data_IF_510572376194
#
_entry.id   IF_510572376194
#
_cell.length_a   1.000
_cell.length_b   1.000
_cell.length_c   1.000
_cell.angle_alpha   90.00
_cell.angle_beta   90.00
_cell.angle_gamma   90.00
#
_symmetry.space_group_name_H-M   'P 1'
#
loop_
_entity.id
_entity.type
_entity.pdbx_description
1 polymer ?
#
# COMPACT_ATOMS: atom_id res chain seq x y z
N UNK A 1 -21.89 -11.43 -4.62
CA UNK A 1 -20.77 -11.93 -4.45
C UNK A 1 -19.40 -11.94 -5.54
N UNK A 2 -19.71 -12.57 -6.39
CA UNK A 2 -18.99 -12.86 -7.69
C UNK A 2 -18.86 -11.51 -7.86
N UNK A 3 -19.58 -10.64 -8.80
CA UNK A 3 -18.84 -9.38 -9.22
C UNK A 3 -17.93 -8.44 -8.09
N UNK A 4 -18.08 -8.81 -7.05
CA UNK A 4 -16.92 -7.90 -6.15
C UNK A 4 -15.24 -8.37 -6.05
N UNK A 5 -15.60 -10.31 -5.71
CA UNK A 5 -13.93 -10.83 -6.39
C UNK A 5 -13.87 -10.37 -7.66
N UNK A 6 -14.24 -10.48 -9.02
CA UNK A 6 -13.30 -10.82 -9.84
C UNK A 6 -13.27 -8.83 -10.40
N UNK A 7 -13.79 -8.00 -9.49
CA UNK A 7 -13.46 -6.57 -9.65
C UNK A 7 -12.28 -6.39 -9.03
N UNK A 8 -12.03 -7.05 -7.69
CA UNK A 8 -10.56 -7.45 -6.78
C UNK A 8 -9.55 -7.63 -7.35
N UNK A 9 -9.84 -8.99 -7.74
CA UNK A 9 -8.66 -9.64 -9.23
C UNK A 9 -8.06 -8.80 -10.23
N UNK A 10 -9.09 -7.94 -10.55
CA UNK A 10 -8.66 -7.02 -11.61
C UNK A 10 -7.70 -5.87 -11.16
N UNK A 11 -6.88 -6.06 -10.08
CA UNK A 11 -6.38 -4.82 -9.61
C UNK A 11 -4.77 -5.78 -10.09
N UNK A 12 -4.52 -6.82 -10.49
CA UNK A 12 -3.70 -7.61 -10.59
C UNK A 12 -3.23 -7.25 -12.50
N UNK A 13 -4.39 -7.25 -13.12
CA UNK A 13 -4.56 -6.78 -14.65
C UNK A 13 -4.23 -5.07 -14.67
N UNK A 14 -4.42 -4.18 -14.14
CA UNK A 14 -5.15 -2.76 -14.09
C UNK A 14 -3.11 -1.61 -14.36
N UNK A 15 -2.52 -2.43 -13.33
CA UNK A 15 -0.97 -1.65 -13.65
C UNK A 15 -1.02 -1.96 -15.58
N UNK A 16 -1.18 -2.56 -16.60
CA UNK A 16 -0.83 -3.08 -17.79
C UNK A 16 -1.73 -2.49 -18.69
N UNK A 17 -3.05 -1.51 -18.53
CA UNK A 17 -3.92 -1.14 -19.19
C UNK A 17 -3.42 0.15 -19.60
N UNK A 18 -4.04 1.02 -20.14
CA UNK A 18 -3.86 2.21 -20.88
C UNK A 18 -2.68 2.74 -21.21
N UNK A 19 -1.84 2.31 -22.22
CA UNK A 19 -0.11 2.76 -22.67
C UNK A 19 0.75 2.81 -21.30
N UNK A 20 1.13 1.64 -20.38
CA UNK A 20 1.80 1.57 -19.12
C UNK A 20 3.47 2.12 -19.74
N UNK A 21 4.08 1.98 -20.58
CA UNK A 21 5.52 2.61 -20.91
C UNK A 21 6.25 3.54 -20.18
N UNK A 22 5.31 4.44 -20.30
CA UNK A 22 5.22 5.87 -20.09
C UNK A 22 6.08 6.13 -18.68
N UNK A 23 4.40 5.39 -17.98
CA UNK A 23 4.01 5.69 -16.51
C UNK A 23 5.08 4.28 -15.81
N UNK A 24 5.36 3.21 -16.32
CA UNK A 24 6.57 2.18 -15.95
C UNK A 24 7.79 2.65 -16.04
N UNK A 25 8.70 3.43 -17.27
CA UNK A 25 9.58 3.76 -16.85
C UNK A 25 10.02 5.13 -16.11
N UNK A 26 9.14 6.33 -15.43
CA UNK A 26 9.10 7.00 -14.82
C UNK A 26 8.85 6.08 -13.52
N UNK A 27 8.40 5.61 -13.22
CA UNK A 27 7.83 4.58 -11.86
C UNK A 27 9.18 3.87 -11.28
N UNK A 28 9.99 3.23 -12.80
CA UNK A 28 10.83 2.43 -12.37
C UNK A 28 12.17 3.18 -11.59
N UNK A 29 12.05 4.34 -12.33
CA UNK A 29 13.10 5.55 -12.00
C UNK A 29 13.12 6.12 -10.93
N UNK A 30 11.98 6.14 -10.32
CA UNK A 30 11.33 6.56 -8.75
C UNK A 30 11.96 5.65 -8.24
N UNK A 31 11.72 4.56 -8.23
CA UNK A 31 12.16 3.44 -7.52
C UNK A 31 13.54 3.27 -7.34
N UNK A 32 14.52 3.32 -8.28
CA UNK A 32 15.83 3.34 -8.67
C UNK A 32 16.75 4.68 -7.87
N UNK A 33 16.09 5.59 -7.85
CA UNK A 33 16.69 6.93 -7.45
C UNK A 33 16.07 7.26 -5.52
N UNK A 34 15.43 5.45 -5.07
CA UNK A 34 15.38 6.01 -3.38
C UNK A 34 16.23 6.44 -2.79
N UNK A 35 15.95 7.05 -1.51
CA UNK A 35 14.74 7.40 -1.15
C UNK A 35 14.31 9.37 -1.47
N UNK A 36 15.12 9.83 -2.61
CA UNK A 36 14.49 10.77 -3.37
C UNK A 36 13.41 10.67 -3.81
N UNK A 37 13.61 9.81 -4.51
CA UNK A 37 12.04 9.22 -5.08
C UNK A 37 10.60 8.71 -4.32
N UNK A 38 11.18 8.66 -3.08
CA UNK A 38 10.15 8.20 -2.20
C UNK A 38 8.97 9.05 -2.23
N UNK A 39 9.28 10.71 -2.02
CA UNK A 39 8.10 11.46 -1.98
C UNK A 39 7.08 11.42 -3.32
N UNK A 40 7.79 11.68 -4.37
CA UNK A 40 7.09 11.39 -5.96
C UNK A 40 6.17 10.10 -6.06
N UNK A 41 6.78 8.89 -5.65
CA UNK A 41 6.47 7.46 -5.35
C UNK A 41 4.81 7.56 -4.80
N UNK A 42 5.00 7.76 -3.37
CA UNK A 42 3.71 7.84 -2.63
C UNK A 42 2.69 8.54 -3.37
N UNK A 43 3.17 10.12 -3.51
CA UNK A 43 2.29 10.88 -4.14
C UNK A 43 1.45 10.11 -5.21
N UNK A 44 2.30 9.77 -6.01
CA UNK A 44 1.70 8.82 -7.55
C UNK A 44 0.97 7.84 -6.82
N UNK A 45 0.80 7.23 -5.95
CA UNK A 45 0.23 5.78 -5.33
C UNK A 45 -1.27 6.60 -4.78
N UNK A 46 -1.09 7.82 -3.98
CA UNK A 46 -2.27 8.60 -3.73
C UNK A 46 -2.95 8.87 -5.32
N UNK A 47 -2.40 9.57 -6.20
CA UNK A 47 -2.95 9.93 -7.58
C UNK A 47 -3.62 8.30 -8.11
N UNK A 48 -3.22 7.32 -8.33
CA UNK A 48 -3.41 6.26 -8.59
C UNK A 48 -5.10 5.52 -7.89
N UNK A 49 -4.64 6.08 -6.95
CA UNK A 49 -5.82 5.16 -5.66
C UNK A 49 -7.20 6.18 -6.48
N UNK A 50 -6.51 7.73 -6.30
CA UNK A 50 -8.26 8.63 -7.10
C UNK A 50 -8.51 8.14 -7.88
N UNK A 51 -7.77 8.09 -8.79
CA UNK A 51 -7.72 7.59 -10.86
C UNK A 51 -8.51 6.34 -10.45
N UNK A 52 -8.41 5.46 -10.07
CA UNK A 52 -8.62 4.01 -9.47
C UNK A 52 -10.14 4.24 -8.81
N UNK A 53 -10.37 5.07 -8.13
CA UNK A 53 -11.75 5.33 -7.67
C UNK A 53 -12.77 6.41 -8.63
N UNK A 54 -12.31 6.89 -9.72
CA UNK A 54 -12.94 7.09 -10.40
C UNK A 54 -13.42 6.98 -11.49
N UNK A 55 -12.49 6.81 -11.95
CA UNK A 55 -12.68 5.65 -13.62
C UNK A 55 -11.90 3.94 -13.54
N UNK A 56 -11.98 3.23 -12.91
CA UNK A 56 -12.20 2.01 -12.28
C UNK A 56 -11.46 0.87 -13.67
N UNK A 57 -11.98 1.32 -14.92
CA UNK A 57 -11.92 0.43 -15.98
C UNK A 57 -10.11 1.10 -16.76
N UNK A 58 -10.02 2.36 -16.68
CA UNK A 58 -8.86 3.00 -17.27
C UNK A 58 -7.81 2.56 -16.29
N UNK A 59 -6.46 2.54 -16.78
CA UNK A 59 -4.97 2.12 -16.30
C UNK A 59 -4.55 3.14 -15.33
N UNK A 60 -3.56 3.47 -14.74
CA UNK A 60 -2.87 3.80 -13.95
C UNK A 60 -3.19 5.60 -14.67
N UNK A 61 -3.18 6.55 -14.07
CA UNK A 61 -2.88 7.78 -14.69
C UNK A 61 -0.91 8.23 -14.64
N UNK A 62 -1.35 9.29 -15.61
CA UNK A 62 -0.54 9.64 -16.24
C UNK A 62 0.61 10.26 -15.07
N UNK A 63 2.00 10.40 -14.89
CA UNK A 63 2.52 11.02 -13.99
C UNK A 63 2.42 12.66 -14.57
N UNK A 64 1.92 13.53 -13.54
CA UNK A 64 1.76 14.74 -13.64
C UNK A 64 2.85 15.54 -12.59
N UNK A 65 4.37 16.05 -12.25
CA UNK A 65 4.65 16.43 -11.51
C UNK A 65 4.56 17.73 -10.99
N UNK A 66 3.82 18.13 -9.95
CA UNK A 66 2.85 18.97 -9.63
C UNK A 66 3.30 19.05 -7.68
N UNK A 67 2.91 20.22 -7.51
CA UNK A 67 3.17 20.44 -6.36
C UNK A 67 2.10 20.13 -5.57
N UNK A 68 1.11 19.70 -5.65
CA UNK A 68 -0.06 18.74 -5.16
C UNK A 68 0.47 17.07 -5.27
N UNK A 69 1.03 16.61 -5.87
CA UNK A 69 2.13 15.26 -6.14
C UNK A 69 2.78 15.06 -4.93
N UNK A 70 3.79 16.36 -5.03
CA UNK A 70 4.73 16.19 -3.73
C UNK A 70 3.74 16.54 -2.53
N UNK A 71 3.34 17.15 -2.23
CA UNK A 71 2.23 17.85 -1.35
C UNK A 71 1.17 15.91 -0.74
N UNK A 72 0.98 15.60 -1.44
CA UNK A 72 -0.05 14.20 -1.29
C UNK A 72 0.92 12.74 -1.21
N UNK A 73 2.60 12.87 -1.80
CA UNK A 73 3.39 12.21 -1.24
C UNK A 73 3.99 12.37 0.15
N UNK A 74 4.45 13.57 0.94
CA UNK A 74 4.72 14.31 1.78
C UNK A 74 3.87 13.53 3.34
N UNK A 75 2.32 13.70 2.81
CA UNK A 75 1.26 12.95 3.73
C UNK A 75 1.42 12.02 4.15
N UNK A 76 1.62 11.28 2.49
CA UNK A 76 1.50 9.58 2.79
C UNK A 76 2.87 9.05 3.16
N UNK A 77 4.11 9.90 3.38
CA UNK A 77 5.27 9.36 3.73
C UNK A 77 5.50 9.97 4.79
N UNK A 78 4.60 10.91 5.96
CA UNK A 78 4.26 10.96 7.30
C UNK A 78 3.57 9.83 7.62
N UNK A 79 2.50 9.23 7.09
CA UNK A 79 1.72 8.15 7.83
C UNK A 79 2.19 6.91 7.76
N UNK A 80 3.19 6.77 6.41
CA UNK A 80 3.87 5.32 6.47
C UNK A 80 4.86 5.57 7.62
N UNK A 81 5.56 6.45 7.74
CA UNK A 81 6.74 7.52 9.20
C UNK A 81 5.88 6.70 10.53
N UNK A 82 5.05 7.37 10.54
CA UNK A 82 3.99 7.43 11.94
C UNK A 82 3.94 5.64 12.01
N UNK A 83 3.86 5.25 11.12
CA UNK A 83 2.89 3.58 11.46
C UNK A 83 4.30 2.88 11.49
N UNK A 84 5.56 2.78 11.02
CA UNK A 84 6.96 2.31 11.32
C UNK A 84 7.48 2.56 12.32
N UNK A 85 7.25 4.29 12.79
CA UNK A 85 7.62 4.07 14.30
C UNK A 85 7.88 3.69 15.28
N UNK A 86 7.02 3.40 15.81
CA UNK A 86 6.85 2.63 16.54
C UNK A 86 7.51 1.03 16.83
N UNK A 87 7.36 -0.20 15.46
CA UNK A 87 8.16 -0.70 15.05
C UNK A 87 9.87 -0.55 15.27
N UNK A 88 9.98 0.75 15.25
CA UNK A 88 11.95 0.88 14.84
C UNK A 88 12.16 1.68 16.49
N UNK A 89 11.27 1.87 17.32
CA UNK A 89 11.46 2.56 18.80
C UNK A 89 11.65 1.00 19.06
N UNK A 90 11.00 0.14 19.12
CA UNK A 90 10.89 -1.13 20.41
C UNK A 90 11.65 -2.50 19.49
N UNK A 91 12.01 -2.31 18.18
CA UNK A 91 13.06 -3.52 17.80
C UNK A 91 14.15 -3.64 18.59
N UNK A 92 15.08 -2.61 18.85
CA UNK A 92 16.19 -2.28 19.10
C UNK A 92 16.24 -3.28 21.32
N UNK A 93 15.10 -2.61 21.04
CA UNK A 93 15.05 -3.06 23.07
C UNK A 93 14.23 -4.18 23.20
N UNK A 94 13.63 -4.53 22.26
CA UNK A 94 13.15 -6.09 22.18
C UNK A 94 14.57 -7.12 21.83
N UNK A 95 15.26 -6.57 21.08
CA UNK A 95 16.38 -7.37 20.91
C UNK A 95 17.62 -7.47 21.73
N UNK A 96 17.66 -6.43 21.94
CA UNK A 96 18.39 -6.33 23.63
C UNK A 96 17.88 -7.37 25.14
N UNK A 97 16.77 -7.57 24.99
CA UNK A 97 15.69 -7.92 26.25
C UNK A 97 16.13 -9.84 25.57
N UNK A 98 15.67 -10.27 24.62
CA UNK A 98 16.36 -11.23 23.92
C UNK A 98 17.04 -11.84 23.62
N UNK A 99 18.46 -10.76 23.88
CA UNK A 99 19.98 -11.54 23.98
C UNK A 99 20.26 -11.84 25.25
N UNK A 100 19.37 -12.15 26.51
CA UNK A 100 19.80 -12.67 27.81
C UNK A 100 19.69 -13.85 27.33
N UNK A 101 18.47 -14.44 25.94
CA UNK A 101 18.69 -15.88 26.28
C UNK A 101 18.80 -16.45 24.41
N UNK A 102 19.26 -15.41 23.67
CA UNK A 102 19.80 -15.76 22.53
C UNK A 102 21.15 -14.94 21.77
N UNK A 103 21.46 -15.65 21.13
CA UNK A 103 22.41 -15.40 20.41
C UNK A 103 22.27 -14.00 19.95
N UNK A 104 22.94 -12.80 19.89
CA UNK A 104 22.81 -11.36 19.67
C UNK A 104 22.32 -11.30 18.13
N UNK A 105 22.46 -11.81 17.77
CA UNK A 105 21.77 -11.90 16.05
C UNK A 105 20.35 -12.57 16.16
N UNK A 106 20.37 -13.75 16.32
CA UNK A 106 18.85 -14.50 16.93
C UNK A 106 18.39 -13.77 17.45
N UNK A 107 18.48 -12.90 18.37
CA UNK A 107 18.02 -12.01 19.57
C UNK A 107 17.10 -11.18 18.37
N UNK A 108 17.75 -10.16 17.79
CA UNK A 108 17.50 -9.18 16.82
C UNK A 108 16.36 -9.52 15.70
N UNK A 109 16.45 -10.70 15.08
CA UNK A 109 15.91 -11.16 14.08
C UNK A 109 14.32 -11.97 14.80
N UNK A 110 14.55 -12.38 16.08
CA UNK A 110 13.02 -13.38 16.68
C UNK A 110 12.33 -11.87 16.85
N UNK A 111 13.04 -10.96 17.75
CA UNK A 111 12.45 -9.41 18.10
C UNK A 111 11.87 -8.41 16.56
N UNK A 112 12.47 -8.35 15.37
CA UNK A 112 11.73 -8.10 14.12
C UNK A 112 10.54 -8.83 13.90
N UNK A 113 10.54 -10.48 13.76
CA UNK A 113 9.22 -11.11 13.41
C UNK A 113 8.16 -11.79 14.25
N UNK A 114 9.04 -11.09 15.56
CA UNK A 114 7.30 -10.71 16.63
C UNK A 114 6.89 -9.74 16.63
N UNK A 115 7.87 -8.98 15.94
CA UNK A 115 6.81 -7.11 16.23
C UNK A 115 6.26 -7.11 14.41
N UNK A 116 6.98 -7.74 13.78
CA UNK A 116 6.42 -7.95 11.77
C UNK A 116 5.01 -8.06 11.76
N UNK A 117 4.76 -9.13 12.69
CA UNK A 117 3.53 -9.87 12.69
C UNK A 117 2.33 -8.67 12.99
N UNK A 118 2.30 -8.21 13.93
CA UNK A 118 1.29 -7.20 14.64
C UNK A 118 1.08 -5.48 13.68
N UNK A 119 2.39 -5.18 13.33
CA UNK A 119 2.74 -3.90 13.13
C UNK A 119 2.32 -4.63 11.38
N UNK A 120 2.48 -5.27 10.90
CA UNK A 120 2.21 -5.86 9.43
C UNK A 120 0.71 -5.77 8.84
N UNK A 121 -0.08 -6.39 10.54
CA UNK A 121 -1.60 -6.50 10.50
C UNK A 121 -1.90 -4.84 10.78
N UNK A 122 -1.55 -4.25 11.27
CA UNK A 122 -1.73 -2.76 11.21
C UNK A 122 -2.10 -1.79 10.10
N UNK A 123 -0.45 -2.00 9.35
CA UNK A 123 -0.12 -1.54 8.36
C UNK A 123 -1.05 -2.12 7.14
N UNK A 124 -1.47 -3.27 7.08
CA UNK A 124 -2.76 -3.35 6.31
C UNK A 124 -3.84 -3.37 6.36
N UNK A 125 -4.29 -2.84 7.65
CA UNK A 125 -5.62 -2.21 7.99
C UNK A 125 -5.78 -0.42 7.70
N UNK A 126 -4.24 -0.23 8.43
CA UNK A 126 -4.49 1.24 8.15
C UNK A 126 -3.95 1.90 7.14
N UNK A 127 -2.96 1.41 6.33
CA UNK A 127 -2.42 2.09 4.87
C UNK A 127 -3.46 2.12 3.54
N UNK A 128 -4.50 1.09 3.79
CA UNK A 128 -5.42 1.10 2.34
C UNK A 128 -6.57 2.25 2.71
N UNK A 129 -6.93 1.90 3.89
CA UNK A 129 -7.81 2.66 4.63
C UNK A 129 -7.54 4.47 4.25
N UNK A 130 -6.56 4.64 4.91
CA UNK A 130 -5.58 6.16 4.70
C UNK A 130 -5.26 6.78 3.40
N UNK A 131 -4.66 5.90 2.79
CA UNK A 131 -4.76 6.17 1.16
C UNK A 131 -5.86 6.32 0.42
N UNK A 132 -7.52 5.77 0.89
CA UNK A 132 -8.12 5.40 -0.09
C UNK A 132 -9.16 7.08 0.52
N UNK A 133 -9.22 6.96 1.77
CA UNK A 133 -9.99 8.24 2.23
C UNK A 133 -9.15 9.61 1.65
N UNK A 134 -7.56 9.06 1.54
CA UNK A 134 -7.06 10.61 1.57
C UNK A 134 -7.35 11.17 -0.05
N UNK A 135 -7.37 10.05 -1.11
CA UNK A 135 -7.68 10.29 -2.27
C UNK A 135 -9.04 10.39 -2.37
N UNK A 136 -10.37 10.05 -1.82
CA UNK A 136 -11.57 10.90 -2.11
C UNK A 136 -11.27 12.28 -1.38
N UNK A 137 -11.33 12.68 0.04
CA UNK A 137 -11.47 13.58 0.26
C UNK A 137 -10.29 14.68 0.22
N UNK A 138 -9.22 14.60 -0.17
CA UNK A 138 -7.88 15.48 0.24
C UNK A 138 -7.47 16.21 1.33
N UNK A 139 -8.27 15.54 2.61
CA UNK A 139 -8.07 15.83 4.20
C UNK A 139 -6.78 15.26 4.39
N UNK A 140 -5.54 15.91 4.95
CA UNK A 140 -4.43 15.12 5.48
C UNK A 140 -4.96 14.23 6.76
N UNK A 141 -5.83 14.66 7.73
CA UNK A 141 -6.86 14.25 8.98
C UNK A 141 -7.12 12.62 8.41
N UNK A 142 -7.37 12.22 7.47
CA UNK A 142 -8.15 10.83 7.53
C UNK A 142 -6.56 9.74 7.24
N UNK A 143 -5.49 10.50 6.59
CA UNK A 143 -4.42 9.68 6.70
C UNK A 143 -4.25 9.10 8.09
N UNK A 144 -4.34 9.47 9.33
CA UNK A 144 -4.69 9.48 10.77
C UNK A 144 -5.29 8.78 11.41
N UNK A 145 -6.59 8.51 10.54
CA UNK A 145 -7.92 8.08 11.52
C UNK A 145 -7.94 6.33 11.38
N UNK A 146 -7.19 6.03 12.37
CA UNK A 146 -7.15 4.66 12.29
C UNK A 146 -8.37 4.00 13.18
N UNK A 147 -9.05 4.96 13.76
CA UNK A 147 -10.55 4.34 14.72
C UNK A 147 -11.62 4.49 13.56
N UNK A 148 -11.40 5.09 12.32
CA UNK A 148 -12.15 4.80 11.20
C UNK A 148 -11.64 3.31 10.43
N UNK A 149 -10.58 3.20 10.01
CA UNK A 149 -9.82 2.05 9.72
C UNK A 149 -10.72 0.76 10.53
N UNK A 150 -10.30 0.69 11.61
CA UNK A 150 -10.98 -0.09 12.62
C UNK A 150 -12.55 -0.32 12.35
N UNK A 151 -13.01 0.33 12.30
CA UNK A 151 -14.90 0.40 11.98
C UNK A 151 -15.39 -0.13 10.78
N UNK A 152 -13.95 0.56 9.59
CA UNK A 152 -14.33 -0.17 7.86
C UNK A 152 -14.43 -1.37 8.29
N UNK A 153 -13.23 -1.90 8.67
CA UNK A 153 -13.17 -3.60 8.72
C UNK A 153 -14.48 -4.66 9.30
N UNK A 154 -14.71 -3.43 10.30
CA UNK A 154 -15.96 -4.03 11.58
C UNK A 154 -17.39 -3.88 10.27
N UNK A 155 -17.63 -3.39 9.89
CA UNK A 155 -18.37 -2.81 8.47
C UNK A 155 -18.49 -3.89 7.89
N UNK A 156 -17.46 -4.22 6.85
CA UNK A 156 -17.41 -5.33 5.92
C UNK A 156 -15.96 -5.89 5.81
N UNK A 157 -15.74 -7.00 6.65
CA UNK A 157 -15.01 -7.73 6.98
C UNK A 157 -14.10 -9.14 5.56
N UNK A 158 -15.33 -9.06 5.11
CA UNK A 158 -15.11 -9.28 3.34
C UNK A 158 -14.07 -8.79 2.82
N UNK A 159 -14.94 -7.65 2.21
CA UNK A 159 -14.14 -6.59 1.08
C UNK A 159 -12.62 -6.38 1.94
N UNK A 160 -12.46 -6.15 2.91
CA UNK A 160 -11.15 -6.05 3.75
C UNK A 160 -10.20 -7.17 3.47
N UNK A 161 -10.53 -8.31 3.90
CA UNK A 161 -10.00 -9.59 3.47
C UNK A 161 -9.60 -9.78 2.42
N UNK A 162 -10.13 -9.64 1.00
CA UNK A 162 -10.07 -9.79 -0.28
C UNK A 162 -8.92 -8.44 -0.66
N UNK A 163 -9.22 -7.09 0.09
CA UNK A 163 -8.08 -6.62 -0.60
C UNK A 163 -6.79 -6.50 -0.12
N UNK A 164 -7.16 -6.80 1.14
CA UNK A 164 -5.36 -7.09 1.95
C UNK A 164 -4.92 -8.34 1.52
N UNK A 165 -5.81 -9.62 0.85
CA UNK A 165 -5.31 -10.93 0.18
C UNK A 165 -4.35 -10.20 -1.18
N UNK A 166 -4.96 -9.43 -1.55
CA UNK A 166 -4.51 -8.72 -3.12
C UNK A 166 -3.05 -8.08 -2.74
N UNK A 167 -3.33 -7.00 -1.49
CA UNK A 167 -2.16 -6.43 -1.36
C UNK A 167 -1.02 -7.64 -1.32
N UNK A 168 -0.79 -8.23 0.14
CA UNK A 168 0.00 -9.14 0.62
C UNK A 168 0.20 -10.09 -1.28
N UNK A 169 -0.60 -10.43 -1.57
CA UNK A 169 -0.02 -11.18 -3.08
C UNK A 169 0.61 -10.74 -3.53
N UNK A 170 0.18 -9.29 -3.90
CA UNK A 170 1.43 -8.24 -4.75
C UNK A 170 2.56 -8.31 -4.28
N UNK A 171 2.69 -7.93 -3.05
CA UNK A 171 4.24 -7.82 -2.80
C UNK A 171 5.08 -9.28 -2.49
N UNK A 172 4.05 -9.95 -2.27
CA UNK A 172 4.92 -11.37 -2.50
C UNK A 172 5.56 -11.83 -3.81
N UNK A 173 4.85 -11.30 -4.63
CA UNK A 173 5.36 -11.83 -6.19
C UNK A 173 6.25 -10.62 -6.59
N UNK A 174 6.45 -9.25 -5.89
CA UNK A 174 7.15 -8.59 -6.23
C UNK A 174 8.77 -9.03 -5.28
N UNK A 175 8.34 -9.42 -4.07
CA UNK A 175 9.35 -9.69 -3.59
C UNK A 175 9.97 -11.20 -4.20
N UNK A 176 8.95 -12.17 -4.67
CA UNK A 176 9.56 -13.13 -5.54
C UNK A 176 10.54 -12.88 -6.19
N UNK A 177 9.95 -11.58 -6.92
CA UNK A 177 10.66 -11.27 -8.60
C UNK A 177 12.10 -10.74 -7.88
N UNK A 178 12.34 -10.11 -7.17
CA UNK A 178 13.77 -9.84 -6.65
C UNK A 178 14.65 -10.77 -5.65
N UNK A 179 14.00 -11.98 -5.63
CA UNK A 179 14.55 -12.72 -5.22
C UNK A 179 15.31 -13.96 -6.37
N UNK A 180 14.45 -13.98 -7.22
CA UNK A 180 14.78 -14.91 -9.03
C UNK A 180 16.08 -13.51 -9.44
N UNK A 181 15.75 -12.63 -9.60
CA UNK A 181 16.57 -12.10 -10.40
C UNK A 181 17.01 -10.51 -9.62
N UNK A 182 18.01 -10.19 -8.98
CA UNK A 182 18.43 -8.90 -8.24
C UNK A 182 17.84 -7.56 -8.80
N UNK A 183 17.74 -7.58 -10.06
CA UNK A 183 17.03 -6.43 -10.82
C UNK A 183 15.51 -6.35 -10.57
N UNK A 184 14.97 -7.39 -10.48
CA UNK A 184 13.11 -7.62 -10.35
C UNK A 184 12.97 -7.04 -9.33
N UNK A 185 13.30 -6.98 -8.18
CA UNK A 185 13.15 -5.76 -7.28
C UNK A 185 12.16 -4.79 -7.57
N UNK A 186 12.89 -3.66 -8.38
CA UNK A 186 12.42 -2.41 -8.87
C UNK A 186 10.85 -2.22 -9.50
N UNK A 187 10.68 -3.32 -10.52
CA UNK A 187 9.57 -3.72 -11.33
C UNK A 187 8.38 -3.65 -10.30
N UNK A 188 9.03 -4.75 -9.40
CA UNK A 188 8.40 -5.95 -8.25
C UNK A 188 7.67 -4.65 -7.09
N UNK A 189 8.78 -3.62 -6.16
CA UNK A 189 7.75 -2.88 -6.32
C UNK A 189 6.90 -1.95 -6.66
N UNK A 190 7.37 -1.42 -7.72
CA UNK A 190 6.16 -0.34 -8.33
C UNK A 190 4.76 -1.19 -8.81
N UNK A 191 4.96 -2.14 -9.40
CA UNK A 191 3.80 -3.13 -9.44
C UNK A 191 2.78 -3.58 -8.23
N UNK A 192 4.07 -3.91 -7.18
CA UNK A 192 3.26 -4.24 -5.85
C UNK A 192 2.45 -3.01 -5.33
N UNK A 193 2.68 -1.43 -5.51
CA UNK A 193 1.84 -0.08 -5.31
C UNK A 193 1.03 -0.07 -5.95
N UNK A 194 0.89 -0.41 -7.15
CA UNK A 194 -0.04 -0.19 -8.29
C UNK A 194 -1.25 -0.53 -8.38
N UNK A 195 -1.04 -2.33 -8.05
CA UNK A 195 -1.64 -2.99 -7.51
C UNK A 195 -2.96 -2.64 -5.88
N UNK A 196 -1.78 -2.44 -5.12
CA UNK A 196 -2.20 -1.86 -3.88
C UNK A 196 -3.18 -0.26 -4.21
N UNK A 197 -2.81 0.15 -4.86
CA UNK A 197 -3.34 1.79 -4.87
C UNK A 197 -5.09 1.36 -5.63
N UNK A 198 -4.96 -0.03 -6.40
CA UNK A 198 -6.11 -0.26 -7.17
C UNK A 198 -7.02 -1.14 -6.28
N UNK A 199 -6.72 -2.09 -5.78
CA UNK A 199 -7.56 -2.61 -4.55
C UNK A 199 -7.82 -1.70 -3.03
N UNK A 200 -6.87 -0.59 -2.40
CA UNK A 200 -7.75 0.61 -1.19
C UNK A 200 -9.20 1.22 -2.65
N UNK A 201 -8.81 1.64 -3.38
CA UNK A 201 -9.85 2.35 -4.04
C UNK A 201 -11.03 1.61 -3.82
N UNK A 202 -11.03 0.25 -3.94
CA UNK A 202 -12.44 -0.81 -3.72
C UNK A 202 -13.18 -0.73 -2.46
N UNK A 203 -12.44 0.15 -1.39
CA UNK A 203 -12.59 0.09 0.06
C UNK A 203 -13.78 1.52 -0.34
N UNK A 204 -13.30 2.15 -1.00
CA UNK A 204 -14.72 3.87 -0.71
C UNK A 204 -15.82 3.71 -1.66
N UNK A 205 -15.88 2.66 -2.50
CA UNK A 205 -16.99 2.27 -2.94
C UNK A 205 -18.23 1.53 -2.47
N UNK A 206 -19.44 2.51 -2.41
CA UNK A 206 -20.24 2.02 -1.50
C UNK A 206 -20.94 0.89 -2.53
N UNK A 207 -21.54 -0.27 -1.96
CA UNK A 207 -21.95 -1.43 -2.68
C UNK A 207 -23.21 -1.04 -3.36
N UNK A 208 -23.53 0.15 -4.77
CA UNK A 208 -24.85 0.30 -5.20
C UNK A 208 -25.57 -0.78 -6.09
N UNK A 209 -25.02 -1.83 -5.82
CA UNK A 209 -25.78 -3.44 -6.62
C UNK A 209 -27.06 -3.66 -6.24
N UNK A 210 -27.07 -3.34 -4.39
CA UNK A 210 -27.90 -3.09 -3.12
C UNK A 210 -29.25 -2.31 -3.72
N UNK A 211 -29.02 -1.41 -4.23
CA UNK A 211 -30.38 -0.39 -3.81
C UNK A 211 -31.33 -0.48 -5.16
N UNK A 212 -30.94 -1.41 -5.94
CA UNK A 212 -31.64 -1.69 -7.35
C UNK A 212 -32.60 -2.84 -7.22
N UNK A 213 -32.74 -3.27 -6.47
CA UNK A 213 -33.60 -4.64 -6.24
C UNK A 213 -34.59 -4.21 -4.87
#
# INVERSE_FOLDING_TARGET
MVCRVTRIADSFAWPFRNRPAATWAIGLLAVLVLPVGLLPLLGYAVAATRAAEQTPGDGPPRWTFSARLLADGAWAALAVLLTLLPFALLWHPLGMLLGAALDPFYAHVTAALLLALPWGMLALVHMPHATSRFAATGDPRDMLDLAGAARGVRRDFQAWNLVAAVIVTAWAVGLACAAALCVGIVPGVFYAILVSAHAAAALQRPNKDLSTR
#
